data_IF_738934521826
#
_entry.id   IF_738934521826
#
_cell.length_a   1.000
_cell.length_b   1.000
_cell.length_c   1.000
_cell.angle_alpha   90.00
_cell.angle_beta   90.00
_cell.angle_gamma   90.00
#
_symmetry.space_group_name_H-M   'P 1'
#
loop_
_entity.id
_entity.type
_entity.pdbx_description
1 polymer ?
#
# COMPACT_ATOMS: atom_id res chain seq x y z
N UNK A 1 -12.93 -9.75 4.76
CA UNK A 1 -11.52 -10.41 4.73
C UNK A 1 -11.16 -10.02 2.92
N UNK A 2 -9.69 -9.99 3.01
CA UNK A 2 -9.40 -9.66 1.45
C UNK A 2 -9.05 -10.97 0.78
N UNK A 3 -10.31 -11.03 0.14
CA UNK A 3 -10.50 -12.19 -1.05
C UNK A 3 -9.43 -12.21 -2.22
N UNK A 4 -8.81 -11.20 -2.68
CA UNK A 4 -7.70 -10.30 -3.44
C UNK A 4 -6.39 -11.55 -3.48
N UNK A 5 -6.41 -12.37 -2.08
CA UNK A 5 -5.05 -12.55 -1.49
C UNK A 5 -5.37 -14.08 -1.84
N UNK A 6 -6.60 -14.82 -1.63
CA UNK A 6 -6.94 -16.10 -1.71
C UNK A 6 -7.28 -16.88 -3.63
N UNK A 7 -7.33 -15.68 -4.42
CA UNK A 7 -7.36 -15.99 -5.95
C UNK A 7 -6.29 -15.58 -6.68
N UNK A 8 -6.86 -14.97 -7.79
CA UNK A 8 -5.31 -14.47 -8.80
C UNK A 8 -4.67 -13.38 -8.35
N UNK A 9 -3.91 -13.06 -7.40
CA UNK A 9 -3.68 -12.09 -6.40
C UNK A 9 -3.03 -10.95 -7.59
N UNK A 10 -2.31 -11.43 -8.42
CA UNK A 10 -2.00 -10.16 -9.06
C UNK A 10 -2.57 -9.43 -10.07
N UNK A 11 -3.43 -9.98 -10.48
CA UNK A 11 -4.90 -9.73 -10.89
C UNK A 11 -5.74 -9.09 -10.77
N UNK A 12 -6.05 -9.81 -8.88
CA UNK A 12 -7.21 -9.02 -8.74
C UNK A 12 -7.08 -8.05 -7.10
N UNK A 13 -5.26 -7.78 -7.15
CA UNK A 13 -5.09 -6.81 -6.47
C UNK A 13 -4.91 -5.51 -7.06
N UNK A 14 -4.24 -5.45 -8.35
CA UNK A 14 -4.22 -4.20 -9.26
C UNK A 14 -5.15 -2.94 -9.07
N UNK A 15 -6.37 -3.42 -9.77
CA UNK A 15 -6.95 -2.38 -9.80
C UNK A 15 -7.33 -1.38 -8.23
N UNK A 16 -7.36 -2.16 -7.12
CA UNK A 16 -7.49 -1.01 -5.89
C UNK A 16 -6.17 -0.12 -5.70
N UNK A 17 -5.01 -0.64 -6.49
CA UNK A 17 -3.93 0.19 -6.15
C UNK A 17 -4.11 1.27 -7.61
N UNK A 18 -4.56 0.77 -9.13
CA UNK A 18 -5.36 1.95 -9.52
C UNK A 18 -6.05 3.08 -9.63
N UNK A 19 -7.02 2.29 -8.87
CA UNK A 19 -7.99 3.36 -7.58
C UNK A 19 -7.01 4.61 -6.82
N UNK A 20 -5.98 4.22 -6.26
CA UNK A 20 -5.62 4.75 -5.30
C UNK A 20 -4.67 5.75 -6.33
N UNK A 21 -3.68 5.30 -7.38
CA UNK A 21 -3.41 5.64 -7.95
C UNK A 21 -3.77 7.71 -8.65
N UNK A 22 -5.31 6.72 -9.08
CA UNK A 22 -6.16 7.57 -9.95
C UNK A 22 -6.45 9.02 -9.20
N UNK A 23 -6.86 8.53 -7.95
CA UNK A 23 -7.24 9.37 -6.72
C UNK A 23 -5.88 10.66 -6.45
N UNK A 24 -4.62 10.24 -6.47
CA UNK A 24 -3.91 11.04 -6.11
C UNK A 24 -3.61 11.83 -7.72
N UNK A 25 -3.65 11.57 -8.68
CA UNK A 25 -4.13 12.81 -9.66
C UNK A 25 -4.98 13.54 -9.36
N UNK A 26 -6.23 13.68 -8.33
CA UNK A 26 -7.06 14.86 -8.73
C UNK A 26 -6.69 16.27 -8.57
N UNK A 27 -5.64 16.14 -7.31
CA UNK A 27 -5.37 17.53 -6.95
C UNK A 27 -4.01 17.37 -7.13
N UNK A 28 -3.57 18.67 -7.67
CA UNK A 28 -2.18 18.71 -9.01
C UNK A 28 -1.27 19.70 -8.18
N UNK A 29 -1.72 20.35 -6.42
CA UNK A 29 -0.69 20.91 -6.16
C UNK A 29 -0.17 20.51 -4.70
N UNK A 30 -0.20 19.21 -4.81
CA UNK A 30 1.08 18.44 -4.01
C UNK A 30 0.72 16.18 -4.15
N UNK A 31 1.63 15.90 -3.11
CA UNK A 31 1.84 14.45 -3.40
C UNK A 31 0.98 13.61 -2.38
N UNK A 32 -0.48 14.14 -1.56
CA UNK A 32 -1.23 13.61 -0.68
C UNK A 32 -2.40 13.76 -1.75
N UNK A 33 -3.48 12.72 -0.99
CA UNK A 33 -4.64 12.60 -1.40
C UNK A 33 -5.74 13.62 -1.48
N UNK A 34 -5.53 14.64 -0.49
CA UNK A 34 -6.14 15.91 -0.33
C UNK A 34 -5.27 17.12 -0.73
N UNK A 35 -3.76 16.62 -2.14
CA UNK A 35 -3.62 17.87 -2.35
C UNK A 35 -1.69 17.91 -1.80
N UNK A 36 -1.93 19.28 -1.17
CA UNK A 36 -0.80 20.10 -0.69
C UNK A 36 -0.33 19.72 0.81
N UNK A 37 -1.11 19.74 1.52
CA UNK A 37 -1.11 18.89 2.81
C UNK A 37 -1.19 17.21 3.20
N UNK A 38 -0.80 16.86 4.37
CA UNK A 38 -0.59 15.34 4.89
C UNK A 38 -1.99 15.72 5.40
N UNK A 39 -3.07 14.92 5.44
CA UNK A 39 -4.32 14.76 6.04
C UNK A 39 -4.99 13.09 6.61
N UNK A 40 -5.77 13.42 7.20
CA UNK A 40 -6.62 12.10 7.77
C UNK A 40 -6.73 11.27 6.73
N UNK A 41 -7.10 11.63 5.64
CA UNK A 41 -6.61 10.34 4.11
C UNK A 41 -5.68 9.63 3.91
N UNK A 42 -4.48 10.26 4.09
CA UNK A 42 -3.18 9.74 3.85
C UNK A 42 -2.54 8.61 5.18
N UNK A 43 -3.14 9.15 6.67
CA UNK A 43 -3.06 8.29 7.41
C UNK A 43 -3.96 6.84 7.76
N UNK A 44 -5.40 6.83 7.31
CA UNK A 44 -6.09 6.04 7.00
C UNK A 44 -5.34 5.01 6.46
N UNK A 45 -4.83 5.34 5.10
CA UNK A 45 -4.58 4.57 3.70
C UNK A 45 -2.98 3.87 3.96
N UNK A 46 -2.07 4.54 4.53
CA UNK A 46 -0.51 4.16 4.64
C UNK A 46 -0.81 2.97 5.21
N UNK A 47 -1.13 2.66 6.61
CA UNK A 47 -0.76 1.61 7.34
C UNK A 47 -1.04 0.59 6.34
N UNK A 48 -1.89 0.53 5.95
CA UNK A 48 -2.56 -0.34 4.87
C UNK A 48 -1.61 -0.75 3.22
N UNK A 49 -1.48 0.18 3.24
CA UNK A 49 -0.41 0.65 1.56
C UNK A 49 0.66 -0.42 1.72
N UNK A 50 1.76 0.16 3.18
CA UNK A 50 2.66 -0.23 3.41
C UNK A 50 2.74 -1.89 3.64
N UNK A 51 1.84 -2.49 4.32
CA UNK A 51 1.47 -3.61 4.69
C UNK A 51 1.52 -4.95 3.37
N UNK A 52 0.67 -4.24 2.33
CA UNK A 52 0.69 -5.24 1.23
C UNK A 52 1.55 -4.57 0.38
N UNK A 53 2.21 -3.57 0.60
CA UNK A 53 3.54 -3.53 -0.41
C UNK A 53 4.75 -4.61 -0.04
N UNK A 54 4.93 -4.57 1.36
CA UNK A 54 5.64 -5.59 1.56
C UNK A 54 5.06 -7.19 1.60
N UNK A 55 3.86 -7.54 1.63
CA UNK A 55 3.35 -9.00 1.45
C UNK A 55 3.38 -9.65 0.04
N UNK A 56 2.69 -8.48 -0.87
CA UNK A 56 2.52 -8.39 -2.61
C UNK A 56 3.80 -8.94 -2.62
N UNK A 57 5.34 -8.08 -2.64
CA UNK A 57 6.34 -7.97 -2.97
C UNK A 57 7.15 -9.45 -2.88
N UNK A 58 7.22 -9.51 -1.27
CA UNK A 58 7.49 -11.00 -0.57
C UNK A 58 7.04 -11.67 -1.06
N UNK A 59 5.55 -12.40 -1.64
CA UNK A 59 4.96 -13.60 -1.55
C UNK A 59 5.18 -13.93 -2.98
N UNK A 60 4.70 -12.70 -3.83
CA UNK A 60 4.58 -12.66 -5.55
C UNK A 60 5.51 -12.06 -6.05
N UNK A 61 6.21 -11.55 -5.54
CA UNK A 61 7.06 -10.43 -6.60
C UNK A 61 6.59 -8.83 -7.23
N UNK A 62 5.70 -8.93 -6.88
CA UNK A 62 4.24 -7.93 -7.18
C UNK A 62 4.67 -6.49 -6.98
N UNK A 63 5.41 -5.38 -7.57
CA UNK A 63 5.56 -4.19 -7.12
C UNK A 63 4.52 -3.57 -7.67
N UNK A 64 3.90 -2.69 -6.52
CA UNK A 64 2.41 -2.33 -6.32
C UNK A 64 2.60 -0.93 -7.22
N UNK A 65 3.82 -0.47 -7.34
CA UNK A 65 4.20 0.94 -7.43
C UNK A 65 4.51 0.99 -8.96
N UNK A 66 5.22 -0.36 -9.89
CA UNK A 66 5.69 -0.15 -11.19
C UNK A 66 5.20 0.54 -12.79
N UNK A 67 3.58 0.52 -12.11
CA UNK A 67 3.14 1.84 -13.32
C UNK A 67 2.39 2.55 -12.31
N UNK A 68 2.35 2.83 -11.48
CA UNK A 68 1.33 4.00 -10.72
C UNK A 68 2.73 4.98 -9.97
N UNK A 69 3.12 6.30 -10.58
CA UNK A 69 4.07 6.82 -10.47
C UNK A 69 3.70 7.78 -9.09
N UNK A 70 2.01 7.98 -9.25
CA UNK A 70 1.74 9.13 -8.06
C UNK A 70 1.69 8.28 -6.81
N UNK A 71 1.35 7.02 -6.95
CA UNK A 71 1.94 6.37 -6.08
C UNK A 71 2.66 5.90 -4.88
N UNK A 72 3.43 5.41 -6.10
CA UNK A 72 5.07 5.88 -5.46
C UNK A 72 5.62 7.02 -4.94
N UNK A 73 5.28 8.14 -5.43
CA UNK A 73 5.57 9.56 -4.90
C UNK A 73 5.03 9.90 -3.49
N UNK A 74 3.79 9.08 -3.48
CA UNK A 74 2.95 8.97 -2.07
C UNK A 74 3.63 8.77 -1.06
N UNK A 75 3.98 7.20 -1.36
CA UNK A 75 5.04 6.21 -0.04
C UNK A 75 6.37 7.06 -0.22
N UNK A 76 7.17 7.91 -0.76
CA UNK A 76 8.14 8.44 -0.54
C UNK A 76 7.98 9.82 -0.11
N UNK A 77 7.09 10.64 0.31
CA UNK A 77 6.78 11.73 0.86
C UNK A 77 5.83 11.16 2.46
N UNK A 78 5.33 10.14 2.39
CA UNK A 78 4.85 9.56 3.57
C UNK A 78 6.22 9.23 4.51
N UNK A 79 6.99 8.85 3.89
CA UNK A 79 7.98 8.26 4.97
C UNK A 79 8.99 8.90 5.17
N UNK A 80 8.91 10.41 4.76
CA UNK A 80 9.83 11.80 5.53
C UNK A 80 9.39 12.07 6.81
N UNK A 81 7.74 11.50 6.61
CA UNK A 81 7.52 12.04 7.77
C UNK A 81 8.12 11.34 9.09
N UNK A 82 8.57 12.43 10.23
CA UNK A 82 9.27 11.65 11.48
C UNK A 82 8.34 10.91 12.22
N UNK A 83 7.14 11.42 12.47
CA UNK A 83 5.49 11.15 13.05
C UNK A 83 5.11 9.06 12.52
N UNK A 84 5.62 9.10 11.54
CA UNK A 84 5.26 8.02 10.54
C UNK A 84 6.12 7.24 11.04
N UNK A 85 7.49 6.90 10.52
CA UNK A 85 9.00 5.90 10.60
C UNK A 85 8.35 5.16 12.16
N UNK A 86 8.25 5.55 13.29
CA UNK A 86 8.46 4.63 14.48
C UNK A 86 6.99 3.69 14.26
N UNK A 87 6.00 3.85 13.24
CA UNK A 87 4.91 3.32 13.75
C UNK A 87 4.56 2.30 12.95
N UNK A 88 5.95 2.10 11.84
CA UNK A 88 5.82 0.69 10.65
C UNK A 88 6.32 -0.39 11.35
N UNK A 89 5.70 -1.74 11.20
CA UNK A 89 6.07 -2.18 11.72
C UNK A 89 6.61 -3.85 10.75
N UNK A 90 7.37 -4.59 11.18
CA UNK A 90 8.71 -5.29 10.90
C UNK A 90 8.19 -6.15 9.48
N UNK A 91 8.98 -5.74 8.29
CA UNK A 91 8.09 -6.39 7.41
C UNK A 91 8.24 -7.73 7.43
N UNK A 92 9.19 -8.60 8.50
CA UNK A 92 8.92 -10.36 8.52
C UNK A 92 8.07 -10.54 9.28
N UNK A 93 7.13 -10.29 10.35
CA UNK A 93 6.42 -10.21 11.30
C UNK A 93 5.04 -9.79 10.37
N UNK A 94 4.90 -8.96 9.16
CA UNK A 94 3.86 -8.73 8.14
C UNK A 94 3.61 -10.08 7.22
N UNK A 95 5.01 -10.74 6.78
CA UNK A 95 5.10 -11.53 5.81
C UNK A 95 4.40 -13.00 6.36
N UNK A 96 5.07 -13.09 8.00
CA UNK A 96 4.71 -14.27 7.86
C UNK A 96 3.07 -14.24 8.16
N UNK A 97 2.54 -13.23 9.29
CA UNK A 97 1.39 -13.00 10.00
C UNK A 97 0.41 -13.38 8.77
N UNK A 98 0.13 -12.52 7.59
CA UNK A 98 -0.46 -12.67 6.73
C UNK A 98 -0.39 -14.03 5.74
N UNK A 99 0.56 -14.54 5.49
CA UNK A 99 0.71 -15.77 5.45
C UNK A 99 -0.15 -16.71 5.56
N UNK A 100 -0.17 -16.34 7.32
CA UNK A 100 -0.84 -17.18 8.10
C UNK A 100 -2.41 -17.48 8.17
N UNK A 101 -2.61 -15.33 7.75
CA UNK A 101 -4.36 -15.36 7.92
C UNK A 101 -4.55 -15.93 6.57
N UNK A 102 -4.33 -15.14 5.38
CA UNK A 102 -4.45 -15.39 3.97
C UNK A 102 -4.59 -16.90 2.99
N UNK A 103 -3.38 -17.25 3.42
CA UNK A 103 -2.72 -18.82 2.62
C UNK A 103 -2.77 -20.07 3.44
N UNK A 104 -2.76 -19.81 4.50
CA UNK A 104 -3.06 -21.29 5.35
C UNK A 104 -4.55 -22.16 4.67
N UNK A 105 -4.28 -22.87 4.46
CA UNK A 105 -5.64 -23.72 3.88
C UNK A 105 -6.36 -24.91 4.85
N UNK A 106 -7.43 -23.84 5.16
CA UNK A 106 -8.27 -25.01 6.28
C UNK A 106 -9.08 -25.86 5.69
#
# INVERSE_FOLDING_TARGET
>A
MFASFKGDTVKEAGPAFDHLENALHKFNDGPFFLGHEFSLVDITYIPFVEKFQTFLSGVWNYEITAARPKLAKWIEEVNKIDAYKPTKTDPKVIVELYSSLFLAKH
#
